data_IF_029413559779
#
_entry.id   IF_029413559779
#
_cell.length_a   1.000
_cell.length_b   1.000
_cell.length_c   1.000
_cell.angle_alpha   90.00
_cell.angle_beta   90.00
_cell.angle_gamma   90.00
#
_symmetry.space_group_name_H-M   'P 1'
#
loop_
_entity.id
_entity.type
_entity.pdbx_description
1 polymer ?
#
# COMPACT_ATOMS: atom_id res chain seq x y z
N UNK A 1 -32.96 -10.92 8.11
CA UNK A 1 -31.72 -11.18 7.89
C UNK A 1 -31.13 -10.46 7.02
N UNK A 2 -29.95 -9.59 6.33
CA UNK A 2 -29.79 -9.46 5.97
C UNK A 2 -28.24 -9.87 5.91
N UNK A 3 -27.66 -10.89 4.95
CA UNK A 3 -26.71 -11.56 4.89
C UNK A 3 -25.43 -10.48 4.44
N UNK A 4 -24.62 -10.23 5.77
CA UNK A 4 -23.87 -9.13 5.58
C UNK A 4 -22.40 -10.23 4.39
N UNK A 5 -22.61 -9.96 3.21
CA UNK A 5 -21.58 -10.34 2.84
C UNK A 5 -19.91 -9.96 3.23
N UNK A 6 -19.27 -10.92 3.45
CA UNK A 6 -17.39 -11.12 3.98
C UNK A 6 -17.08 -9.76 2.95
N UNK A 7 -16.55 -8.88 3.56
CA UNK A 7 -15.84 -7.87 2.75
C UNK A 7 -14.78 -8.32 1.98
N UNK A 8 -14.39 -8.01 0.99
CA UNK A 8 -13.55 -8.27 -0.09
C UNK A 8 -12.26 -7.36 -0.19
N UNK A 9 -11.15 -7.90 0.08
CA UNK A 9 -10.10 -6.79 0.29
C UNK A 9 -8.83 -7.45 -0.94
N UNK A 10 -8.70 -6.40 -1.79
CA UNK A 10 -7.39 -6.78 -2.78
C UNK A 10 -5.99 -6.14 -2.20
N UNK A 11 -5.11 -7.21 -1.95
CA UNK A 11 -4.08 -6.89 -1.37
C UNK A 11 -2.66 -6.60 -3.01
N UNK A 12 -2.24 -5.70 -2.77
CA UNK A 12 -0.99 -5.90 -3.79
C UNK A 12 0.60 -5.63 -2.83
N UNK A 13 1.05 -5.82 -3.59
CA UNK A 13 3.00 -5.79 -3.24
C UNK A 13 3.74 -6.09 -5.24
N UNK A 14 4.20 -5.16 -4.85
CA UNK A 14 5.22 -5.15 -6.22
C UNK A 14 6.18 -6.21 -6.35
N UNK A 15 6.56 -6.56 -7.54
CA UNK A 15 7.38 -7.60 -7.91
C UNK A 15 8.86 -7.07 -7.63
N UNK A 16 10.02 -7.72 -7.81
CA UNK A 16 11.39 -7.60 -7.38
C UNK A 16 11.71 -6.56 -8.51
N UNK A 17 12.54 -5.58 -8.11
CA UNK A 17 12.99 -4.61 -8.41
C UNK A 17 14.87 -4.09 -8.07
N UNK A 18 15.15 -3.24 -8.65
CA UNK A 18 16.88 -2.83 -8.39
C UNK A 18 18.03 -4.32 -7.99
N UNK A 19 17.63 -5.38 -8.88
CA UNK A 19 18.60 -6.28 -8.73
C UNK A 19 17.98 -7.23 -7.54
N UNK A 20 17.71 -6.91 -7.01
CA UNK A 20 16.82 -7.59 -5.75
C UNK A 20 16.25 -8.90 -6.04
N UNK A 21 16.59 -10.44 -5.01
CA UNK A 21 15.26 -11.38 -5.67
C UNK A 21 14.14 -11.29 -5.28
N UNK A 22 14.04 -10.85 -4.16
CA UNK A 22 12.54 -10.35 -3.39
C UNK A 22 11.94 -9.08 -3.42
N UNK A 23 10.43 -8.90 -3.21
CA UNK A 23 10.25 -7.87 -2.92
C UNK A 23 9.35 -8.41 -1.24
N UNK A 24 9.70 -7.32 -0.13
CA UNK A 24 9.02 -7.60 1.10
C UNK A 24 7.68 -7.10 1.23
N UNK A 25 7.23 -6.19 0.33
CA UNK A 25 5.98 -5.92 0.51
C UNK A 25 5.02 -7.19 -0.22
N UNK A 26 5.25 -7.83 -1.48
CA UNK A 26 4.93 -9.07 -2.31
C UNK A 26 4.46 -10.10 -1.11
N UNK A 27 5.89 -10.50 -0.60
CA UNK A 27 6.42 -11.57 0.76
C UNK A 27 4.90 -11.51 1.70
N UNK A 28 4.74 -10.14 2.24
CA UNK A 28 3.81 -9.68 2.70
C UNK A 28 2.57 -10.32 2.29
N UNK A 29 2.10 -9.28 1.49
CA UNK A 29 0.80 -9.47 0.81
C UNK A 29 0.62 -11.24 0.85
N UNK A 30 1.37 -11.80 0.23
CA UNK A 30 1.24 -13.65 -0.33
C UNK A 30 0.66 -14.33 1.08
N UNK A 31 1.64 -13.98 1.76
CA UNK A 31 1.61 -14.62 3.31
C UNK A 31 0.01 -14.25 4.13
N UNK A 32 -0.46 -12.61 3.66
CA UNK A 32 -1.58 -12.89 4.11
C UNK A 32 -2.59 -12.90 3.37
N UNK A 33 -2.36 -13.29 1.90
CA UNK A 33 -3.68 -13.75 1.45
C UNK A 33 -4.12 -15.42 1.52
N UNK A 34 -2.85 -16.11 1.65
CA UNK A 34 -2.57 -17.58 2.29
C UNK A 34 -3.62 -17.97 3.28
N UNK A 35 -3.22 -16.88 4.65
CA UNK A 35 -3.85 -17.10 5.80
C UNK A 35 -4.49 -15.70 6.03
N UNK A 36 -6.22 -14.96 5.51
CA UNK A 36 -6.33 -14.04 5.66
C UNK A 36 -6.93 -14.05 6.91
N UNK A 37 -7.21 -12.70 7.66
CA UNK A 37 -8.04 -12.50 9.00
C UNK A 37 -9.58 -13.32 8.90
N UNK A 38 -10.16 -13.38 9.97
CA UNK A 38 -11.38 -13.72 10.14
C UNK A 38 -12.43 -12.73 9.66
N UNK A 39 -13.61 -13.02 9.01
CA UNK A 39 -14.37 -12.02 8.22
C UNK A 39 -13.97 -11.47 6.92
N UNK A 40 -13.03 -11.50 6.69
CA UNK A 40 -12.72 -10.95 5.22
C UNK A 40 -12.00 -11.81 4.25
N UNK A 41 -12.45 -11.96 3.08
CA UNK A 41 -11.98 -12.36 1.76
C UNK A 41 -10.97 -11.77 1.11
N UNK A 42 -9.02 -11.91 1.06
CA UNK A 42 -8.33 -11.37 0.76
C UNK A 42 -8.16 -11.91 -0.98
N UNK A 43 -7.64 -11.39 -1.73
CA UNK A 43 -7.01 -11.55 -2.91
C UNK A 43 -5.60 -10.85 -2.90
N UNK A 44 -4.39 -12.08 -2.94
CA UNK A 44 -3.24 -10.79 -3.25
C UNK A 44 -3.02 -11.20 -4.78
N UNK A 45 -2.45 -9.82 -5.32
CA UNK A 45 -1.89 -9.82 -6.63
C UNK A 45 -0.57 -8.72 -7.10
N UNK A 46 -0.06 -9.33 -7.73
CA UNK A 46 1.48 -9.22 -7.98
C UNK A 46 1.97 -7.83 -8.78
N UNK A 47 2.46 -6.56 -8.47
CA UNK A 47 2.08 -5.59 -10.09
C UNK A 47 3.70 -5.38 -10.21
N UNK A 48 3.57 -5.23 -11.52
CA UNK A 48 5.31 -4.94 -12.15
C UNK A 48 5.80 -3.79 -11.34
N UNK A 49 7.30 -3.25 -11.22
CA UNK A 49 7.44 -2.22 -10.81
C UNK A 49 7.54 -1.40 -11.86
N UNK A 50 6.41 -0.81 -12.62
CA UNK A 50 6.74 -0.16 -14.20
C UNK A 50 5.99 0.97 -14.12
N UNK A 51 5.92 2.03 -14.17
CA UNK A 51 5.08 3.42 -14.41
C UNK A 51 4.16 2.88 -15.69
N UNK A 52 3.05 3.22 -15.18
CA UNK A 52 1.35 2.83 -16.24
C UNK A 52 0.96 1.63 -16.39
N UNK A 53 2.07 0.32 -16.57
CA UNK A 53 2.14 -1.27 -16.84
C UNK A 53 1.18 -1.56 -15.09
N UNK A 54 1.64 -1.07 -14.42
CA UNK A 54 1.03 -1.10 -12.59
C UNK A 54 0.20 -0.90 -12.38
N UNK A 55 -0.44 0.46 -13.35
CA UNK A 55 -1.85 0.88 -13.01
C UNK A 55 -3.01 -0.33 -14.18
N UNK A 56 -2.54 -0.76 -15.30
CA UNK A 56 -2.98 -1.73 -15.99
C UNK A 56 -3.21 -3.06 -15.24
N UNK A 57 -2.61 -3.49 -14.60
CA UNK A 57 -2.73 -4.69 -14.15
C UNK A 57 -3.36 -4.45 -12.75
N UNK A 58 -3.37 -3.20 -11.97
CA UNK A 58 -4.16 -3.13 -10.70
C UNK A 58 -5.92 -3.00 -10.70
N UNK A 59 -5.99 -2.24 -12.30
CA UNK A 59 -7.61 -2.06 -12.88
C UNK A 59 -8.16 -3.31 -13.36
N UNK A 60 -7.56 -4.41 -13.67
CA UNK A 60 -7.68 -5.48 -14.06
C UNK A 60 -7.73 -6.24 -13.04
N UNK A 61 -7.25 -5.99 -11.97
CA UNK A 61 -7.25 -6.98 -10.42
C UNK A 61 -8.53 -6.44 -9.99
N UNK A 62 -8.66 -5.30 -9.83
CA UNK A 62 -10.14 -4.17 -9.43
C UNK A 62 -11.44 -4.88 -9.93
N UNK A 63 -11.33 -5.14 -11.68
CA UNK A 63 -12.26 -5.24 -12.38
C UNK A 63 -12.87 -7.31 -11.92
N UNK A 64 -11.82 -7.69 -11.95
CA UNK A 64 -12.04 -9.26 -11.35
C UNK A 64 -12.27 -9.39 -10.10
N UNK A 65 -11.57 -8.82 -9.27
CA UNK A 65 -12.17 -8.86 -7.79
C UNK A 65 -12.88 -8.26 -7.46
N UNK A 66 -13.57 -7.00 -7.78
CA UNK A 66 -14.55 -6.29 -7.42
C UNK A 66 -14.58 -6.07 -5.86
N UNK A 67 -13.84 -5.38 -5.37
CA UNK A 67 -13.22 -5.39 -3.92
C UNK A 67 -13.42 -4.09 -3.40
N UNK A 68 -14.25 -4.19 -1.60
CA UNK A 68 -14.68 -3.33 -1.09
C UNK A 68 -13.67 -2.53 -0.41
N UNK A 69 -12.23 -2.98 -0.16
CA UNK A 69 -11.16 -2.46 0.13
C UNK A 69 -10.25 -2.60 -1.05
N UNK A 70 -8.89 -1.73 -1.14
CA UNK A 70 -7.98 -1.92 -2.12
C UNK A 70 -6.65 -1.49 -1.01
N UNK A 71 -5.60 -2.28 -0.51
CA UNK A 71 -4.27 -1.83 -0.30
C UNK A 71 -3.24 -2.10 -1.37
N UNK A 72 -2.96 -1.02 -1.43
CA UNK A 72 -1.26 -1.53 -2.37
C UNK A 72 -0.13 -1.44 -1.54
N UNK A 73 0.52 -2.02 -1.93
CA UNK A 73 2.03 -2.30 -0.91
C UNK A 73 3.27 -2.16 -1.82
N UNK A 74 4.17 -1.37 -1.04
CA UNK A 74 5.52 -0.70 -1.72
C UNK A 74 6.59 -0.97 -0.46
N UNK A 75 7.47 -1.53 -0.40
CA UNK A 75 8.81 -0.99 -0.31
C UNK A 75 9.52 -0.22 -0.16
N UNK A 76 9.65 0.53 1.40
CA UNK A 76 10.81 2.01 1.51
C UNK A 76 11.56 1.68 2.56
N UNK A 77 12.80 1.78 1.64
CA UNK A 77 14.38 0.88 2.57
C UNK A 77 14.52 1.99 3.39
N UNK A 78 14.72 1.65 4.69
CA UNK A 78 15.24 2.54 6.08
C UNK A 78 14.42 3.06 6.45
N UNK A 79 12.91 2.64 6.28
CA UNK A 79 11.85 2.90 7.75
C UNK A 79 12.10 2.10 8.52
N UNK A 80 11.66 2.51 9.76
CA UNK A 80 11.75 1.80 10.89
C UNK A 80 10.63 0.58 11.11
N UNK A 81 9.52 0.43 10.48
CA UNK A 81 8.48 0.42 10.61
C UNK A 81 7.43 -0.02 9.72
N UNK A 82 6.16 -0.32 9.41
CA UNK A 82 5.13 -0.78 8.60
C UNK A 82 4.49 0.84 8.93
N UNK A 83 4.18 2.10 7.75
CA UNK A 83 3.98 2.70 7.30
C UNK A 83 2.56 3.08 6.20
N UNK A 84 1.63 3.89 6.73
CA UNK A 84 0.21 3.73 6.61
C UNK A 84 0.55 5.18 5.61
N UNK A 85 0.19 5.26 4.40
CA UNK A 85 0.45 6.81 3.70
C UNK A 85 -0.94 7.66 3.58
N UNK A 86 -0.60 8.73 4.17
CA UNK A 86 -2.16 9.92 3.71
C UNK A 86 -2.30 10.35 2.87
N UNK A 87 -1.50 10.35 2.13
CA UNK A 87 -1.25 10.95 0.76
C UNK A 87 -0.96 10.94 -0.48
N UNK A 88 -0.92 10.53 -1.72
CA UNK A 88 -0.36 10.71 -3.13
C UNK A 88 -0.36 11.78 -3.83
N UNK A 89 0.89 12.27 -4.31
CA UNK A 89 0.53 13.44 -5.08
C UNK A 89 0.68 12.91 -6.57
N UNK A 90 0.02 14.10 -7.22
CA UNK A 90 0.54 13.76 -8.78
C UNK A 90 1.53 14.46 -9.39
N UNK A 91 2.74 13.30 -9.16
CA UNK A 91 4.49 13.70 -9.79
C UNK A 91 4.48 12.55 -10.07
N UNK A 92 4.98 11.76 -10.81
CA UNK A 92 6.56 11.23 -11.37
C UNK A 92 7.62 11.80 -12.13
N UNK A 93 8.41 11.29 -10.51
CA UNK A 93 9.87 11.97 -10.46
C UNK A 93 10.53 11.22 -9.95
N UNK A 94 11.06 10.20 -11.42
CA UNK A 94 12.10 9.08 -10.73
C UNK A 94 13.74 9.19 -10.83
N UNK A 95 14.44 9.17 -9.72
CA UNK A 95 15.61 9.03 -9.49
C UNK A 95 16.57 7.94 -10.29
N UNK A 96 15.79 6.83 -10.18
CA UNK A 96 15.88 5.62 -11.24
C UNK A 96 15.01 5.17 -11.70
N UNK A 97 15.69 4.74 -13.25
CA UNK A 97 14.58 3.73 -13.70
C UNK A 97 13.77 3.01 -13.01
N UNK A 98 12.64 2.67 -13.92
CA UNK A 98 12.05 1.58 -13.29
C UNK A 98 12.08 0.23 -14.39
N UNK A 99 11.61 -1.29 -13.69
CA UNK A 99 12.04 -2.39 -14.71
C UNK A 99 11.84 -2.69 -15.67
N UNK A 100 11.17 -1.48 -16.51
CA UNK A 100 10.90 -1.37 -18.16
C UNK A 100 12.24 -0.10 -18.78
N UNK A 101 12.86 -0.08 -17.92
CA UNK A 101 13.79 1.32 -18.36
C UNK A 101 12.95 3.09 -18.36
N UNK A 102 11.71 3.13 -17.80
CA UNK A 102 11.23 4.33 -17.88
C UNK A 102 12.07 5.17 -16.39
N UNK A 103 11.96 6.75 -16.72
CA UNK A 103 12.26 7.10 -15.63
C UNK A 103 11.85 9.01 -16.14
N UNK A 104 10.77 9.06 -15.66
CA UNK A 104 9.68 10.27 -15.42
C UNK A 104 10.30 11.17 -15.03
N UNK A 105 10.82 12.33 -15.12
CA UNK A 105 11.21 13.44 -14.44
C UNK A 105 10.31 14.69 -14.52
N UNK A 106 9.33 15.17 -12.95
CA UNK A 106 8.76 16.22 -12.96
C UNK A 106 7.10 15.81 -13.83
N UNK A 107 6.52 15.18 -14.29
CA UNK A 107 5.37 14.80 -14.92
C UNK A 107 3.95 14.53 -14.24
N UNK A 108 2.75 14.89 -14.41
CA UNK A 108 2.03 14.41 -14.00
C UNK A 108 1.44 13.09 -14.32
N UNK A 109 0.96 12.05 -13.06
CA UNK A 109 0.44 10.72 -12.72
C UNK A 109 -0.68 10.59 -13.92
N UNK A 110 -1.70 12.09 -13.86
CA UNK A 110 -2.81 12.17 -14.63
C UNK A 110 -2.91 13.22 -14.95
N UNK A 111 -2.37 13.50 -15.97
CA UNK A 111 -2.40 14.94 -16.53
C UNK A 111 -3.89 15.66 -16.26
N UNK A 112 -4.30 16.85 -15.76
CA UNK A 112 -5.18 17.48 -15.34
C UNK A 112 -5.89 16.92 -14.04
N UNK A 113 -5.38 16.16 -13.89
CA UNK A 113 -5.86 15.43 -12.19
C UNK A 113 -5.41 16.47 -10.55
N UNK A 114 -5.99 16.69 -9.63
CA UNK A 114 -5.89 17.16 -8.47
C UNK A 114 -4.24 17.07 -8.33
N UNK A 115 -3.85 18.23 -7.52
CA UNK A 115 -2.22 17.87 -7.24
C UNK A 115 -2.42 16.88 -6.26
N UNK A 116 -3.27 16.06 -5.57
CA UNK A 116 -2.98 15.49 -4.74
C UNK A 116 -4.36 14.71 -4.07
N UNK A 117 -4.63 13.34 -3.70
CA UNK A 117 -5.35 12.26 -3.38
C UNK A 117 -5.01 12.01 -1.79
N UNK A 118 -6.17 12.03 -1.11
CA UNK A 118 -5.49 11.43 0.70
C UNK A 118 -6.53 9.94 0.51
N UNK A 119 -5.74 9.50 1.28
CA UNK A 119 -6.20 8.12 1.11
C UNK A 119 -7.94 7.82 1.73
N UNK A 120 -8.59 6.94 1.33
CA UNK A 120 -9.76 7.22 1.95
C UNK A 120 -9.89 5.92 3.15
N UNK A 121 -8.92 4.86 3.48
CA UNK A 121 -8.77 3.99 4.30
C UNK A 121 -8.57 5.16 5.79
N UNK A 122 -8.84 4.29 7.18
CA UNK A 122 -9.00 5.37 8.42
C UNK A 122 -7.44 4.87 8.82
N UNK A 123 -6.77 5.83 8.23
CA UNK A 123 -5.15 5.63 8.45
C UNK A 123 -4.74 5.80 9.65
N UNK A 124 -5.41 6.45 11.05
CA UNK A 124 -5.09 6.46 11.99
C UNK A 124 -5.34 4.95 12.82
N UNK A 125 -6.82 4.95 12.36
CA UNK A 125 -7.44 3.32 12.75
C UNK A 125 -6.24 1.83 12.58
N UNK A 126 -5.90 2.51 11.14
CA UNK A 126 -4.89 1.53 10.46
C UNK A 126 -3.34 1.33 11.41
N UNK A 127 -3.33 2.29 11.80
CA UNK A 127 -1.59 2.83 12.42
C UNK A 127 -1.94 2.40 13.82
N UNK A 128 -3.24 2.57 14.41
CA UNK A 128 -3.04 1.89 16.19
C UNK A 128 -2.91 0.30 15.90
N UNK A 129 -4.02 -0.24 14.95
CA UNK A 129 -4.08 -1.52 14.53
C UNK A 129 -3.28 -2.22 14.65
N UNK A 130 -2.14 -1.59 13.92
CA UNK A 130 -0.50 -2.46 13.71
C UNK A 130 -0.06 -2.21 14.78
N UNK A 131 0.01 -1.22 15.74
CA UNK A 131 1.04 -1.58 17.19
C UNK A 131 0.09 -2.15 17.85
N UNK A 132 -1.10 -1.80 17.78
CA UNK A 132 -1.98 -2.92 19.08
C UNK A 132 -1.33 -4.66 18.42
N UNK A 133 -1.22 -5.19 17.55
CA UNK A 133 -0.34 -6.03 17.02
C UNK A 133 1.19 -6.18 17.35
N UNK A 134 1.66 -5.27 18.15
CA UNK A 134 3.09 -5.99 18.41
C UNK A 134 3.81 -5.14 17.22
N UNK A 135 3.48 -4.46 16.03
CA UNK A 135 4.31 -4.14 14.93
C UNK A 135 4.53 -2.61 15.02
N UNK A 136 5.70 -2.29 14.79
CA UNK A 136 6.25 -0.71 14.57
C UNK A 136 5.62 -0.39 13.83
N UNK A 137 4.76 0.84 13.99
CA UNK A 137 4.43 1.98 13.12
C UNK A 137 3.69 3.27 12.61
N UNK A 138 3.73 3.98 11.91
CA UNK A 138 3.39 5.33 11.56
C UNK A 138 2.85 5.45 10.91
N UNK A 139 2.56 6.71 10.73
CA UNK A 139 1.86 7.41 9.36
C UNK A 139 2.75 8.60 8.62
N UNK A 140 2.30 8.18 7.58
CA UNK A 140 3.47 8.98 6.42
C UNK A 140 2.38 10.34 5.95
N UNK A 141 3.27 11.05 5.31
CA UNK A 141 2.76 12.44 4.87
C UNK A 141 3.44 12.44 3.25
N UNK A 142 3.98 11.49 2.87
CA UNK A 142 4.79 11.19 1.64
C UNK A 142 5.21 9.52 1.04
N UNK A 143 5.11 9.11 0.05
CA UNK A 143 4.84 7.51 -0.29
C UNK A 143 5.80 7.68 -1.38
N UNK A 144 6.52 9.05 -1.45
CA UNK A 144 7.80 9.42 -2.48
C UNK A 144 7.44 9.96 -3.83
N UNK A 145 8.18 9.68 -4.80
CA UNK A 145 7.73 9.93 -6.26
C UNK A 145 7.69 9.09 -7.67
N UNK A 146 7.75 7.42 -6.80
CA UNK A 146 8.58 6.61 -7.52
C UNK A 146 7.32 5.60 -8.30
N UNK A 147 7.32 4.62 -8.47
CA UNK A 147 6.21 3.79 -8.79
C UNK A 147 4.87 3.55 -7.86
N UNK A 148 5.03 3.31 -6.07
CA UNK A 148 4.71 3.61 -5.00
C UNK A 148 3.71 4.69 -5.12
N UNK A 149 4.14 5.78 -5.16
CA UNK A 149 3.03 6.86 -5.64
C UNK A 149 2.51 7.23 -6.67
N UNK A 150 2.93 6.75 -7.72
CA UNK A 150 2.17 6.59 -9.11
C UNK A 150 1.16 5.67 -8.52
N UNK A 151 1.17 4.31 -8.42
CA UNK A 151 -0.15 3.49 -8.20
C UNK A 151 -1.00 3.88 -7.31
N UNK A 152 -0.24 4.94 -6.08
CA UNK A 152 -1.44 5.34 -4.74
C UNK A 152 -1.88 6.54 -5.42
N UNK A 153 -1.70 7.67 -6.19
CA UNK A 153 -2.76 8.43 -7.00
C UNK A 153 -3.44 7.73 -7.80
N UNK A 154 -2.72 7.14 -8.60
CA UNK A 154 -3.95 6.48 -9.76
C UNK A 154 -4.95 5.89 -8.70
N UNK A 155 -4.71 5.10 -7.79
CA UNK A 155 -5.88 4.03 -6.89
C UNK A 155 -6.76 5.41 -6.54
N UNK A 156 -6.31 6.41 -5.59
CA UNK A 156 -7.15 7.71 -5.14
C UNK A 156 -7.89 8.30 -6.46
N UNK A 157 -6.93 8.43 -7.53
CA UNK A 157 -7.99 8.87 -8.98
C UNK A 157 -9.13 8.10 -9.31
N UNK A 158 -8.65 7.19 -9.12
CA UNK A 158 -9.79 6.00 -9.88
C UNK A 158 -11.07 5.93 -8.59
N UNK A 159 -10.63 5.74 -7.50
CA UNK A 159 -12.07 5.58 -6.33
C UNK A 159 -12.83 6.87 -6.81
N UNK A 160 -11.94 8.30 -6.96
CA UNK A 160 -12.70 9.61 -6.57
C UNK A 160 -13.89 9.61 -8.40
N UNK A 161 -12.48 9.58 -9.15
CA UNK A 161 -13.72 9.34 -10.37
C UNK A 161 -14.49 8.51 -11.02
N UNK A 162 -14.29 7.19 -11.07
CA UNK A 162 -14.72 5.99 -11.31
C UNK A 162 -15.48 4.98 -10.28
N UNK A 163 -14.46 4.50 -9.13
CA UNK A 163 -15.63 3.90 -8.46
C UNK A 163 -15.26 4.33 -6.38
N UNK A 164 -16.43 5.28 -6.25
CA UNK A 164 -16.54 5.81 -5.18
C UNK A 164 -17.05 5.10 -3.81
N UNK A 165 -17.51 3.98 -4.38
CA UNK A 165 -17.85 2.39 -3.68
C UNK A 165 -16.66 1.77 -2.87
N UNK A 166 -15.46 1.99 -3.43
CA UNK A 166 -14.37 1.57 -2.92
C UNK A 166 -13.49 2.13 -2.03
N UNK A 167 -13.07 1.52 -0.82
CA UNK A 167 -12.42 2.73 -0.36
C UNK A 167 -10.48 1.94 -0.44
N UNK A 168 -9.27 2.61 -0.73
CA UNK A 168 -8.31 2.48 -0.83
C UNK A 168 -7.23 3.51 -0.21
N UNK A 169 -6.10 2.37 -0.37
CA UNK A 169 -4.79 3.31 0.14
C UNK A 169 -3.69 2.87 0.34
N UNK A 170 -2.56 3.17 0.43
CA UNK A 170 -0.80 2.63 0.31
C UNK A 170 -0.62 2.22 1.98
N UNK A 171 0.38 1.47 1.77
CA UNK A 171 1.11 1.03 3.20
C UNK A 171 3.13 0.64 2.43
N UNK A 172 3.36 1.44 2.99
CA UNK A 172 4.97 1.06 2.71
C UNK A 172 5.57 0.23 3.78
N UNK A 173 6.26 -1.11 3.91
CA UNK A 173 6.88 -1.73 4.39
C UNK A 173 8.34 -1.66 4.57
N UNK A 174 8.96 -1.92 5.06
CA UNK A 174 10.35 -2.13 5.62
C UNK A 174 10.96 -3.28 5.07
N UNK A 175 12.43 -3.32 4.71
CA UNK A 175 12.89 -4.18 4.36
C UNK A 175 12.74 -5.82 5.24
N UNK A 176 12.69 -6.37 4.49
CA UNK A 176 13.26 -7.79 5.29
C UNK A 176 14.73 -8.20 5.79
N UNK A 177 14.94 -8.83 6.81
CA UNK A 177 16.11 -9.15 7.37
C UNK A 177 16.83 -9.59 6.33
N UNK A 178 16.38 -10.79 5.58
CA UNK A 178 16.83 -11.28 3.93
C UNK A 178 17.95 -10.41 3.12
N UNK A 179 17.29 -9.23 2.99
CA UNK A 179 17.65 -8.02 2.19
C UNK A 179 18.98 -7.27 2.80
N UNK A 180 18.66 -7.04 3.81
CA UNK A 180 19.93 -6.35 4.55
C UNK A 180 21.50 -7.46 4.77
N UNK A 181 22.38 -7.46 4.24
CA UNK A 181 23.55 -8.47 5.04
C UNK A 181 24.31 -7.54 5.38
N UNK A 182 24.31 -6.20 5.81
CA UNK A 182 25.35 -5.15 6.38
C UNK A 182 24.60 -4.80 7.68
N UNK A 183 23.35 -4.84 8.28
CA UNK A 183 23.03 -4.72 9.52
C UNK A 183 22.46 -3.12 9.61
N UNK A 184 22.61 -2.20 8.69
CA UNK A 184 22.87 -1.01 8.91
C UNK A 184 21.41 -0.28 8.31
N UNK A 185 20.63 -1.13 8.08
CA UNK A 185 19.54 -0.45 7.61
C UNK A 185 18.19 -1.66 8.31
N UNK A 186 16.97 -0.51 8.85
CA UNK A 186 16.05 -1.18 9.62
C UNK A 186 15.08 -2.05 8.48
N UNK A 187 14.87 -3.51 9.76
CA UNK A 187 14.49 -4.62 9.10
C UNK A 187 13.35 -5.41 9.82
N UNK A 188 12.17 -5.71 9.29
CA UNK A 188 11.36 -7.05 9.94
C UNK A 188 11.16 -7.98 9.35
N UNK A 189 10.65 -8.95 9.58
CA UNK A 189 10.26 -10.57 9.29
C UNK A 189 9.23 -10.17 8.33
N UNK A 190 9.10 -10.77 7.42
CA UNK A 190 7.88 -10.67 5.92
C UNK A 190 6.51 -11.32 7.15
N UNK A 191 6.62 -12.23 8.05
CA UNK A 191 5.62 -13.01 8.97
C UNK A 191 5.12 -11.74 10.15
N UNK A 192 6.08 -10.53 10.28
CA UNK A 192 5.87 -10.01 11.13
C UNK A 192 5.43 -8.38 10.76
N UNK A 193 5.27 -8.56 9.64
CA UNK A 193 4.74 -6.92 8.62
C UNK A 193 3.30 -7.96 8.27
N UNK A 194 3.29 -8.96 8.04
CA UNK A 194 2.24 -9.95 7.70
C UNK A 194 0.84 -9.80 9.05
N UNK A 195 1.63 -9.84 9.77
CA UNK A 195 0.98 -9.79 11.22
C UNK A 195 0.14 -8.39 11.48
N UNK A 196 0.66 -7.08 11.10
CA UNK A 196 0.47 -6.04 10.75
C UNK A 196 0.04 -5.69 10.03
N UNK A 197 -0.31 -6.24 8.76
CA UNK A 197 -1.46 -6.09 7.61
C UNK A 197 -2.75 -6.34 8.18
N UNK A 198 -2.52 -7.92 8.47
CA UNK A 198 -3.90 -8.39 8.99
C UNK A 198 -4.52 -7.38 9.87
N UNK A 199 -3.81 -6.98 10.66
CA UNK A 199 -4.34 -6.30 12.17
C UNK A 199 -4.94 -5.04 11.23
N UNK A 200 -3.71 -4.05 10.15
CA UNK A 200 -4.67 -2.83 9.47
C UNK A 200 -5.68 -3.16 8.55
N UNK A 201 -6.07 -4.63 8.12
CA UNK A 201 -6.86 -4.70 6.89
C UNK A 201 -8.42 -5.06 8.18
N UNK A 202 -8.27 -5.40 9.30
CA UNK A 202 -9.49 -5.56 10.52
C UNK A 202 -9.71 -4.14 10.42
N UNK A 203 -8.97 -3.42 11.22
CA UNK A 203 -9.16 -2.03 11.42
C UNK A 203 -9.94 -1.07 10.52
N UNK A 204 -9.08 -1.47 9.04
CA UNK A 204 -9.55 -0.78 7.86
C UNK A 204 -11.37 -1.31 7.40
N UNK A 205 -11.45 -2.34 7.63
CA UNK A 205 -12.52 -3.01 7.37
C UNK A 205 -13.93 -3.23 8.23
N UNK A 206 -13.14 -2.76 9.46
CA UNK A 206 -14.52 -2.08 10.37
C UNK A 206 -14.60 -1.10 11.04
N UNK A 207 -14.08 -0.11 10.86
CA UNK A 207 -13.63 1.44 10.77
C UNK A 207 -14.06 2.21 9.71
N UNK A 208 -15.03 3.04 9.38
CA UNK A 208 -15.65 4.02 8.13
C UNK A 208 -15.31 5.81 8.18
N UNK A 209 -14.96 5.96 10.02
CA UNK A 209 -14.82 7.19 10.31
C UNK A 209 -13.59 6.98 11.31
N UNK A 210 -12.64 7.85 10.21
CA UNK A 210 -10.92 7.78 11.17
C UNK A 210 -10.63 8.42 12.65
N UNK A 211 -9.84 7.29 13.32
CA UNK A 211 -9.65 7.64 14.49
C UNK A 211 -9.36 9.67 14.37
N UNK A 212 -9.83 10.06 15.77
CA UNK A 212 -9.60 11.63 15.56
C UNK A 212 -8.02 11.59 17.22
N UNK A 213 -7.08 11.37 16.62
CA UNK A 213 -5.65 11.25 17.48
C UNK A 213 -4.70 11.90 17.23
N UNK A 214 -3.77 12.25 17.99
CA UNK A 214 -2.17 12.81 17.58
C UNK A 214 -1.25 12.30 16.47
N UNK A 215 -1.07 11.91 15.15
CA UNK A 215 -0.18 11.43 14.05
C UNK A 215 -0.14 12.33 13.17
N UNK A 216 0.72 13.57 13.83
CA UNK A 216 1.24 14.68 12.97
C UNK A 216 2.72 14.43 12.59
N UNK A 217 3.35 14.70 12.12
CA UNK A 217 4.69 14.93 12.41
C UNK A 217 5.12 16.79 11.80
N UNK A 218 6.46 17.10 12.93
CA UNK A 218 6.58 18.43 12.30
C UNK A 218 7.64 18.93 11.16
N UNK A 219 8.15 18.07 10.73
CA UNK A 219 9.09 17.70 9.99
C UNK A 219 8.67 16.19 8.86
#
# INVERSE_FOLDING_TARGET
>A
MSGSSTPRVLLTGFEPFEGESLNAAWEAAALVAAEPPEGLAVTAVQLPCVFGESMTVLRSAIAEVEPDLVVCMGRAGGRPGVTVERVAINVDDARIPDNAGAQPIDVPVVPGGPAAYFSTLPVKACVAGIREAGVPAALSNTAGTFVCNHIAYGLGHLIATELPHIRGGFVHVPWAPEQITDGTAAALPTETVATGIRALLLAAASTHDDLRVTEGATH
#
